data_IF_773514935106
#
_entry.id   IF_773514935106
#
_cell.length_a   1.000
_cell.length_b   1.000
_cell.length_c   1.000
_cell.angle_alpha   90.00
_cell.angle_beta   90.00
_cell.angle_gamma   90.00
#
_symmetry.space_group_name_H-M   'P 1'
#
loop_
_entity.id
_entity.type
_entity.pdbx_description
1 polymer ?
#
# COMPACT_ATOMS: atom_id res chain seq x y z
N UNK A 1 15.54 24.54 7.67
CA UNK A 1 14.89 24.39 7.32
C UNK A 1 14.22 22.59 7.48
N UNK A 2 14.35 22.41 8.55
CA UNK A 2 13.98 20.91 8.80
C UNK A 2 12.71 20.04 8.02
N UNK A 3 12.49 19.87 7.05
CA UNK A 3 11.33 19.12 6.20
C UNK A 3 10.73 18.09 7.28
N UNK A 4 10.01 18.44 8.00
CA UNK A 4 9.50 17.24 8.91
C UNK A 4 8.38 15.92 7.85
N UNK A 5 9.04 14.87 8.04
CA UNK A 5 8.07 14.05 7.87
C UNK A 5 6.64 13.82 8.72
N UNK A 6 5.85 13.64 7.62
CA UNK A 6 4.36 13.73 8.39
C UNK A 6 3.88 12.18 8.33
N UNK A 7 3.83 11.34 9.16
CA UNK A 7 3.60 9.85 9.02
C UNK A 7 2.08 9.48 8.62
N UNK A 8 1.44 8.99 8.15
CA UNK A 8 -0.10 9.38 7.97
C UNK A 8 -0.45 7.58 7.58
N UNK A 9 -1.28 6.99 8.75
CA UNK A 9 -2.07 6.44 8.75
C UNK A 9 -3.44 6.14 7.69
N UNK A 10 -3.05 5.56 6.34
CA UNK A 10 -4.17 5.49 4.96
C UNK A 10 -5.05 4.61 5.53
N UNK A 11 -6.66 5.21 5.71
CA UNK A 11 -7.53 5.15 5.77
C UNK A 11 -8.51 5.26 4.48
N UNK A 12 -8.48 4.34 3.52
CA UNK A 12 -9.07 4.75 2.50
C UNK A 12 -10.44 4.58 2.14
N UNK A 13 -11.42 5.62 1.19
CA UNK A 13 -12.58 5.71 1.13
C UNK A 13 -12.82 4.89 -0.17
N UNK A 14 -13.89 4.30 -1.15
CA UNK A 14 -14.22 4.02 -1.95
C UNK A 14 -13.45 4.67 -3.29
N UNK A 15 -13.02 4.36 -4.12
CA UNK A 15 -12.06 4.68 -5.45
C UNK A 15 -10.61 5.52 -4.79
N UNK A 16 -10.33 5.56 -3.53
CA UNK A 16 -9.08 6.22 -3.04
C UNK A 16 -8.05 5.81 -3.78
N UNK A 17 -6.83 6.32 -4.19
CA UNK A 17 -5.84 6.50 -4.73
C UNK A 17 -4.99 6.56 -3.87
N UNK A 18 -3.69 5.91 -4.07
CA UNK A 18 -2.42 6.43 -2.94
C UNK A 18 -1.21 6.32 -4.08
N UNK A 19 -0.64 7.13 -4.64
CA UNK A 19 0.27 6.99 -5.67
C UNK A 19 1.83 7.39 -4.68
N UNK A 20 3.06 6.84 -4.83
CA UNK A 20 4.00 7.00 -4.57
C UNK A 20 5.14 5.88 -4.73
N UNK A 21 6.72 6.11 -3.96
CA UNK A 21 7.24 4.39 -3.87
C UNK A 21 7.43 3.90 -2.61
N UNK A 22 7.05 2.88 -2.90
CA UNK A 22 7.70 2.23 -2.03
C UNK A 22 8.76 1.85 -1.14
N UNK A 23 8.96 2.60 0.23
CA UNK A 23 9.95 2.55 0.81
C UNK A 23 10.73 1.70 1.88
N UNK A 24 9.12 1.32 2.15
CA UNK A 24 9.68 -0.02 3.25
C UNK A 24 8.40 -1.08 3.43
N UNK A 25 8.81 -2.27 3.32
CA UNK A 25 8.45 -3.23 3.80
C UNK A 25 7.94 -4.30 5.26
N UNK A 26 7.46 -4.35 5.80
CA UNK A 26 7.60 -4.50 7.54
C UNK A 26 6.78 -5.77 7.69
N UNK A 27 6.97 -7.19 7.92
CA UNK A 27 6.19 -8.16 8.02
C UNK A 27 5.69 -8.35 9.52
N UNK A 28 5.03 -9.08 9.88
CA UNK A 28 4.66 -9.89 10.97
C UNK A 28 4.89 -8.40 11.94
N UNK A 29 4.40 -7.27 11.98
CA UNK A 29 4.45 -6.55 13.24
C UNK A 29 2.77 -6.01 13.73
N UNK A 30 2.61 -5.51 14.83
CA UNK A 30 2.25 -5.14 15.87
C UNK A 30 1.51 -6.20 16.53
N UNK A 31 0.18 -6.41 17.32
CA UNK A 31 -0.21 -7.16 17.96
C UNK A 31 -0.96 -8.55 17.17
N UNK A 32 -1.05 -8.17 15.89
CA UNK A 32 -1.81 -8.99 15.43
C UNK A 32 -0.71 -9.77 13.85
N UNK A 33 0.58 -9.53 13.87
CA UNK A 33 1.16 -10.11 13.18
C UNK A 33 0.72 -9.72 11.68
N UNK A 34 0.36 -8.64 11.72
CA UNK A 34 0.50 -7.81 10.27
C UNK A 34 1.14 -7.00 9.69
N UNK A 35 1.24 -7.37 8.31
CA UNK A 35 1.93 -6.27 7.41
C UNK A 35 1.94 -5.03 7.27
N UNK A 36 3.25 -3.97 7.18
CA UNK A 36 3.01 -2.50 7.13
C UNK A 36 3.57 -2.59 6.12
N UNK A 37 2.80 -1.77 4.58
CA UNK A 37 3.70 -0.77 3.96
C UNK A 37 3.78 0.33 3.87
N UNK A 38 4.68 1.24 3.81
CA UNK A 38 5.18 2.59 3.79
C UNK A 38 5.30 3.07 2.63
N UNK A 39 4.86 4.19 2.45
CA UNK A 39 4.89 4.59 0.99
C UNK A 39 5.00 6.09 1.07
N UNK A 40 6.23 6.33 0.41
CA UNK A 40 6.17 7.81 -0.01
C UNK A 40 5.83 8.60 -0.86
N UNK A 41 5.03 9.76 -0.74
CA UNK A 41 3.90 10.34 -1.37
C UNK A 41 4.21 11.77 -1.32
N UNK A 42 4.71 12.41 -1.99
CA UNK A 42 5.62 13.65 -2.01
C UNK A 42 6.12 14.28 -0.51
N UNK A 43 5.70 14.61 0.32
CA UNK A 43 6.44 14.91 1.75
C UNK A 43 6.17 14.21 2.41
N UNK A 44 5.10 13.22 2.57
CA UNK A 44 4.48 12.35 3.59
C UNK A 44 4.74 10.88 3.24
N UNK A 45 5.09 10.08 4.29
CA UNK A 45 5.00 8.86 4.93
C UNK A 45 3.70 8.09 4.85
N UNK A 46 3.33 7.76 3.98
CA UNK A 46 1.90 6.88 3.89
C UNK A 46 1.95 5.80 4.38
N UNK A 47 1.68 5.13 5.73
CA UNK A 47 1.88 3.70 6.15
C UNK A 47 0.03 3.05 5.77
N UNK A 48 0.30 2.06 5.32
CA UNK A 48 -0.96 1.51 4.83
C UNK A 48 -0.44 -0.49 5.62
N UNK A 49 -1.98 -0.44 6.50
CA UNK A 49 -1.73 -1.74 7.22
C UNK A 49 -1.89 -2.89 5.61
N UNK A 50 -1.48 -3.94 5.83
CA UNK A 50 -1.40 -5.24 5.06
C UNK A 50 -2.61 -6.01 5.42
N UNK A 51 -3.08 -6.68 4.75
CA UNK A 51 -4.20 -7.78 5.17
C UNK A 51 -4.78 -8.76 4.37
N UNK A 52 -4.82 -9.80 4.03
CA UNK A 52 -5.12 -10.76 2.98
C UNK A 52 -4.52 -10.37 1.32
N UNK A 53 -5.49 -9.92 0.80
CA UNK A 53 -5.54 -9.50 -0.40
C UNK A 53 -4.76 -8.28 -0.62
N UNK A 54 -4.48 -7.60 0.07
CA UNK A 54 -3.72 -6.32 0.09
C UNK A 54 -1.99 -6.98 -0.13
N UNK A 55 -1.85 -7.77 0.64
CA UNK A 55 -0.42 -8.82 1.00
C UNK A 55 -0.27 -9.45 -0.20
N UNK A 56 -1.15 -10.17 -0.43
CA UNK A 56 -0.93 -10.95 -2.01
C UNK A 56 -0.75 -10.05 -3.25
N UNK A 57 -1.17 -9.01 -3.21
CA UNK A 57 -0.90 -8.43 -4.43
C UNK A 57 0.24 -7.21 -4.32
N UNK A 58 0.75 -6.94 -2.96
CA UNK A 58 2.04 -6.49 -2.82
C UNK A 58 3.05 -6.98 -2.82
N UNK A 59 3.21 -8.40 -2.78
CA UNK A 59 4.23 -9.36 -3.23
C UNK A 59 5.04 -9.35 -4.25
N UNK A 60 4.32 -8.68 -5.62
CA UNK A 60 4.81 -8.38 -6.86
C UNK A 60 5.75 -6.72 -6.60
N UNK A 61 5.05 -5.86 -5.60
CA UNK A 61 6.12 -4.81 -5.69
C UNK A 61 7.01 -4.93 -4.95
N UNK A 62 8.38 -3.98 -5.58
CA UNK A 62 9.97 -4.39 -4.43
C UNK A 62 10.37 -2.91 -3.40
N UNK A 63 10.68 -2.86 -2.50
CA UNK A 63 11.13 -1.39 -2.38
C UNK A 63 11.83 -0.86 -3.61
N UNK A 64 11.74 0.52 -3.47
CA UNK A 64 11.95 1.06 -4.67
C UNK A 64 11.06 1.44 -5.82
N UNK A 65 9.97 0.68 -5.64
CA UNK A 65 8.82 0.66 -6.53
C UNK A 65 8.34 1.71 -6.49
N UNK A 66 7.57 2.77 -7.72
CA UNK A 66 6.69 3.75 -7.61
C UNK A 66 5.41 3.08 -7.83
N UNK A 67 4.66 3.20 -6.97
CA UNK A 67 3.21 2.05 -7.09
C UNK A 67 1.93 3.35 -7.17
N UNK A 68 0.79 2.73 -7.67
CA UNK A 68 -0.34 3.43 -7.67
C UNK A 68 -1.43 2.51 -6.93
N UNK A 69 -1.38 2.42 -5.90
CA UNK A 69 -2.18 2.00 -5.31
C UNK A 69 -4.05 1.93 -4.78
N UNK A 70 -5.15 1.16 -5.55
CA UNK A 70 -6.34 1.90 -5.55
C UNK A 70 -7.48 0.92 -4.66
N UNK A 71 -7.93 1.93 -4.17
CA UNK A 71 -9.34 0.79 -2.76
C UNK A 71 -10.35 0.85 -3.47
N UNK A 72 -10.23 -0.62 -4.25
CA UNK A 72 -11.62 -1.06 -4.81
C UNK A 72 -13.02 -0.96 -3.87
N UNK A 73 -13.44 -0.73 -2.59
CA UNK A 73 -14.37 -1.45 -1.82
C UNK A 73 -13.97 -2.98 -1.09
N UNK A 74 -15.25 -2.75 -0.84
CA UNK A 74 -15.65 -4.75 0.06
C UNK A 74 -15.93 -4.97 -1.21
N UNK A 75 -15.49 -6.51 -1.04
CA UNK A 75 -15.77 -7.72 -1.83
C UNK A 75 -16.26 -8.68 -0.90
N UNK A 76 -17.28 -9.15 -1.22
CA UNK A 76 -18.00 -10.49 -0.27
C UNK A 76 -17.41 -12.16 -0.84
N UNK A 77 -16.79 -12.10 0.70
CA UNK A 77 -16.40 -14.16 0.16
C UNK A 77 -17.55 -14.70 0.92
N UNK A 78 -17.59 -16.53 0.63
CA UNK A 78 -18.46 -16.71 1.28
C UNK A 78 -18.95 -16.45 2.64
N UNK A 79 -18.31 -16.33 3.40
CA UNK A 79 -18.73 -15.64 4.88
C UNK A 79 -18.12 -14.41 5.57
N UNK A 80 -16.96 -13.99 4.88
CA UNK A 80 -16.72 -12.82 5.37
C UNK A 80 -16.50 -11.52 4.11
N UNK A 81 -16.72 -10.30 4.68
CA UNK A 81 -15.85 -9.22 3.77
C UNK A 81 -14.71 -9.03 3.96
N UNK A 82 -13.76 -8.63 2.51
CA UNK A 82 -12.66 -7.95 2.18
C UNK A 82 -12.31 -6.64 1.82
N UNK A 83 -11.41 -5.96 2.25
CA UNK A 83 -11.02 -5.14 1.35
C UNK A 83 -10.42 -5.12 0.19
N UNK A 84 -11.24 -4.98 -0.98
CA UNK A 84 -10.20 -5.32 -2.48
C UNK A 84 -9.36 -3.55 -2.57
N UNK A 85 -8.14 -4.33 -3.11
CA UNK A 85 -7.51 -3.19 -3.89
C UNK A 85 -6.69 -3.55 -5.13
N UNK A 86 -6.06 -2.77 -6.08
CA UNK A 86 -5.34 -2.55 -6.84
C UNK A 86 -4.43 -2.37 -7.04
N UNK A 87 -2.99 -2.72 -7.70
CA UNK A 87 -1.90 -2.58 -7.31
C UNK A 87 -1.55 -2.41 -8.84
N UNK A 88 -0.82 -0.84 -8.72
CA UNK A 88 0.19 -0.77 -10.74
C UNK A 88 0.74 -0.56 -10.02
N UNK A 89 2.18 -1.35 -10.99
CA UNK A 89 3.47 -0.79 -10.81
C UNK A 89 3.85 0.07 -11.96
N UNK A 90 4.38 1.43 -11.60
CA UNK A 90 4.60 2.29 -12.58
C UNK A 90 5.92 2.57 -12.71
N UNK A 91 7.08 1.77 -12.39
CA UNK A 91 8.18 1.48 -12.59
C UNK A 91 8.02 0.83 -14.64
N UNK A 92 8.56 1.83 -14.92
CA UNK A 92 8.38 1.64 -16.34
C UNK A 92 10.09 1.25 -17.00
N UNK A 93 9.56 -0.30 -16.99
CA UNK A 93 10.80 -1.07 -17.61
C UNK A 93 10.35 -1.63 -19.22
N UNK A 94 10.27 -0.53 -19.73
CA UNK A 94 10.79 -1.04 -21.27
C UNK A 94 12.58 -1.29 -21.32
N UNK A 95 12.39 -2.11 -20.48
CA UNK A 95 13.55 -2.77 -21.16
C UNK A 95 13.69 -3.28 -22.33
N UNK A 96 15.05 -2.81 -23.09
CA UNK A 96 15.15 -2.82 -24.07
C UNK A 96 16.05 -4.78 -24.40
#
# INVERSE_FOLDING_TARGET
>A
MDKKEEIIFWKPELNDTLKGVLIEKLENVGRYNSNLYKIQSGLNVVCVWGRFHLDSIMEAASVGDMILLRYVGLTKTKNHQMKKYELEILNNNYDQ
#
